data_IF_934298810780
#
_entry.id   IF_934298810780
#
_cell.length_a   1.000
_cell.length_b   1.000
_cell.length_c   1.000
_cell.angle_alpha   90.00
_cell.angle_beta   90.00
_cell.angle_gamma   90.00
#
_symmetry.space_group_name_H-M   'P 1'
#
loop_
_entity.id
_entity.type
_entity.pdbx_description
1 polymer ?
#
# COMPACT_ATOMS: atom_id res chain seq x y z
N UNK A 1 26.05 -8.71 4.97
CA UNK A 1 26.49 -7.16 5.60
C UNK A 1 25.57 -6.78 6.73
N UNK A 2 26.36 -5.69 7.87
CA UNK A 2 26.00 -5.55 9.29
C UNK A 2 24.48 -4.61 8.54
N UNK A 3 23.24 -4.99 9.63
CA UNK A 3 22.19 -4.05 9.73
C UNK A 3 22.01 -3.22 10.63
N UNK A 4 22.49 -1.84 10.19
CA UNK A 4 22.38 -0.87 11.13
C UNK A 4 21.63 -0.26 12.04
N UNK A 5 21.82 0.12 12.85
CA UNK A 5 21.19 0.44 14.16
C UNK A 5 20.90 2.11 14.71
N UNK A 6 19.05 2.13 14.65
CA UNK A 6 18.43 3.08 14.72
C UNK A 6 18.35 3.33 16.39
N UNK A 7 18.44 4.44 17.30
CA UNK A 7 18.52 3.90 19.06
C UNK A 7 17.75 5.31 19.21
N UNK A 8 16.04 4.83 19.68
CA UNK A 8 15.74 6.03 20.42
C UNK A 8 15.66 6.76 21.17
N UNK A 9 15.24 7.71 22.05
CA UNK A 9 15.65 8.12 22.99
C UNK A 9 14.40 7.52 23.90
N UNK A 10 14.46 7.87 25.15
CA UNK A 10 14.03 7.08 26.17
C UNK A 10 12.51 7.31 26.28
N UNK A 11 11.65 6.11 26.72
CA UNK A 11 10.15 6.46 26.57
C UNK A 11 9.54 6.05 24.94
N UNK A 12 10.57 6.71 23.87
CA UNK A 12 10.06 6.45 22.66
C UNK A 12 9.06 5.41 21.97
N UNK A 13 10.03 4.10 22.62
CA UNK A 13 9.94 2.80 22.15
C UNK A 13 7.90 2.21 22.60
N UNK A 14 7.36 3.46 23.23
CA UNK A 14 6.16 2.77 24.22
C UNK A 14 4.91 2.73 22.91
N UNK A 15 4.76 3.55 22.10
CA UNK A 15 4.01 3.77 20.98
C UNK A 15 4.32 2.90 19.93
N UNK A 16 5.66 2.34 19.48
CA UNK A 16 5.92 1.05 18.96
C UNK A 16 5.48 -0.34 19.38
N UNK A 17 5.58 -0.33 20.54
CA UNK A 17 5.43 -1.37 21.32
C UNK A 17 3.62 -1.71 21.34
N UNK A 18 3.36 -0.49 21.68
CA UNK A 18 1.87 -0.56 21.35
C UNK A 18 1.30 -1.06 19.92
N UNK A 19 1.78 -0.88 19.40
CA UNK A 19 1.84 -1.51 17.51
C UNK A 19 1.83 -0.38 16.66
N UNK A 20 2.28 0.61 16.74
CA UNK A 20 3.28 1.63 16.14
C UNK A 20 3.98 0.87 15.18
N UNK A 21 4.28 2.00 14.14
CA UNK A 21 4.99 1.25 12.73
C UNK A 21 6.10 2.96 12.55
N UNK A 22 5.91 3.75 13.07
CA UNK A 22 6.61 4.55 12.27
C UNK A 22 7.55 5.44 13.45
N UNK A 23 8.94 5.85 12.69
CA UNK A 23 10.09 6.41 14.27
C UNK A 23 10.31 7.73 12.62
N UNK A 24 9.75 8.79 14.50
CA UNK A 24 9.75 10.21 13.88
C UNK A 24 11.44 10.24 13.89
N UNK A 25 11.90 11.80 13.23
CA UNK A 25 13.40 12.21 13.78
C UNK A 25 13.56 12.82 14.98
N UNK A 26 12.39 13.24 15.47
CA UNK A 26 12.50 14.03 16.77
C UNK A 26 12.45 12.39 18.13
N UNK A 27 12.24 11.65 17.50
CA UNK A 27 12.38 10.42 18.57
C UNK A 27 13.53 9.32 19.01
N UNK A 28 14.46 10.08 17.79
CA UNK A 28 15.67 9.11 17.28
C UNK A 28 17.05 10.06 18.65
N UNK A 29 17.73 9.17 19.24
CA UNK A 29 19.00 9.77 20.06
C UNK A 29 20.36 9.64 19.29
N UNK A 30 20.02 8.78 18.78
CA UNK A 30 21.16 8.37 17.76
C UNK A 30 20.95 7.19 16.45
N UNK A 31 21.81 7.16 15.32
CA UNK A 31 21.54 6.67 14.29
C UNK A 31 23.06 6.02 14.16
N UNK A 32 22.93 4.99 13.39
CA UNK A 32 24.57 4.61 12.83
C UNK A 32 25.15 5.28 12.10
N UNK A 33 26.37 4.90 11.78
CA UNK A 33 27.27 5.60 10.08
C UNK A 33 26.75 4.05 9.36
N UNK A 34 27.02 3.59 9.50
CA UNK A 34 26.46 1.80 8.49
C UNK A 34 24.81 2.34 7.83
N UNK A 35 23.98 3.18 8.43
CA UNK A 35 22.49 3.14 8.17
C UNK A 35 22.44 4.09 6.93
N UNK A 36 22.04 3.63 5.64
CA UNK A 36 21.86 3.73 4.44
C UNK A 36 20.27 4.29 4.00
N UNK A 37 20.14 5.82 3.54
CA UNK A 37 18.79 5.24 3.10
C UNK A 37 18.23 4.33 1.95
N UNK A 38 16.97 3.92 2.38
CA UNK A 38 16.36 2.68 1.63
C UNK A 38 16.61 1.38 2.18
N UNK A 39 18.05 1.65 2.83
CA UNK A 39 18.14 -0.13 3.84
C UNK A 39 17.44 -0.06 4.87
N UNK A 40 17.78 -1.34 5.05
CA UNK A 40 17.02 -2.18 6.17
C UNK A 40 18.15 -1.76 7.69
N UNK A 41 17.52 -1.55 8.69
CA UNK A 41 17.94 -0.83 10.31
C UNK A 41 16.91 -1.91 11.66
N UNK A 42 18.27 -1.70 11.99
CA UNK A 42 17.34 -2.59 13.50
C UNK A 42 17.17 -1.28 14.42
N UNK A 43 15.71 -1.16 15.08
CA UNK A 43 15.21 0.09 15.81
C UNK A 43 15.43 -0.72 17.35
N UNK A 44 16.29 -0.09 18.36
CA UNK A 44 16.55 -0.41 19.63
C UNK A 44 15.86 1.11 20.59
N UNK A 45 14.93 0.41 21.77
CA UNK A 45 15.09 1.61 22.83
C UNK A 45 16.05 1.99 23.26
N UNK A 46 15.82 3.25 24.24
CA UNK A 46 17.23 3.94 24.86
C UNK A 46 18.36 2.99 25.45
N UNK A 47 17.65 2.01 26.52
CA UNK A 47 18.73 0.55 26.86
C UNK A 47 19.12 0.39 26.02
N UNK A 48 18.91 -0.21 24.20
CA UNK A 48 19.73 -0.86 23.80
C UNK A 48 19.03 -2.45 23.31
N UNK A 49 17.25 -2.68 24.00
CA UNK A 49 16.59 -3.22 23.95
C UNK A 49 15.94 -3.37 22.35
N UNK A 50 15.87 -4.59 21.83
CA UNK A 50 15.60 -4.15 20.42
C UNK A 50 13.92 -3.98 20.17
N UNK A 51 12.86 -3.26 19.29
CA UNK A 51 11.96 -2.79 19.21
C UNK A 51 11.13 -3.52 17.99
N UNK A 52 12.32 -3.01 16.55
CA UNK A 52 11.80 -4.35 15.61
C UNK A 52 12.81 -3.86 14.67
N UNK A 53 12.56 -4.03 13.33
CA UNK A 53 13.24 -4.32 11.85
C UNK A 53 12.27 -2.89 11.03
N UNK A 54 13.24 -2.28 10.36
CA UNK A 54 12.34 -1.15 9.40
C UNK A 54 13.02 -0.73 8.31
N UNK A 55 12.15 -0.15 7.28
CA UNK A 55 13.18 0.76 6.92
C UNK A 55 13.59 2.07 6.84
N UNK A 56 14.92 2.57 6.73
CA UNK A 56 15.45 3.79 6.93
C UNK A 56 15.40 4.88 5.75
N UNK A 57 15.03 6.17 6.06
CA UNK A 57 15.22 7.09 5.26
C UNK A 57 15.82 8.49 6.20
N UNK A 58 17.05 9.00 6.10
CA UNK A 58 17.52 10.39 7.31
C UNK A 58 16.84 11.41 6.27
N UNK A 59 16.18 11.37 4.99
CA UNK A 59 15.85 12.79 4.68
C UNK A 59 14.24 12.83 4.83
N UNK A 60 13.74 11.56 5.65
CA UNK A 60 12.13 11.51 5.98
C UNK A 60 12.18 12.24 6.99
N UNK A 61 10.81 12.48 7.57
CA UNK A 61 10.51 13.24 8.86
C UNK A 61 10.16 11.62 9.81
N UNK A 62 9.55 10.76 8.91
CA UNK A 62 9.42 9.44 9.07
C UNK A 62 10.90 8.68 8.97
N UNK A 63 12.22 8.80 9.75
CA UNK A 63 12.51 8.12 9.81
C UNK A 63 13.19 6.40 9.61
N UNK A 64 12.49 5.96 10.60
CA UNK A 64 12.01 4.30 9.98
C UNK A 64 10.92 4.22 10.11
N UNK A 65 10.22 3.46 9.27
CA UNK A 65 9.52 2.62 8.86
C UNK A 65 9.57 1.25 9.66
N UNK A 66 8.74 0.55 10.61
CA UNK A 66 9.23 -0.78 11.20
C UNK A 66 8.10 -1.67 9.98
N UNK A 67 8.79 -2.97 9.89
CA UNK A 67 8.21 -3.91 8.63
C UNK A 67 7.90 -5.23 9.94
N UNK A 68 8.98 -5.63 10.63
CA UNK A 68 8.89 -6.27 11.59
C UNK A 68 9.38 -5.89 12.80
N UNK A 69 8.88 -6.76 14.18
CA UNK A 69 8.84 -6.75 15.34
C UNK A 69 10.02 -7.88 15.81
N UNK A 70 10.27 -8.62 14.79
CA UNK A 70 11.51 -9.54 14.85
C UNK A 70 12.63 -9.67 14.23
N UNK A 71 13.70 -10.16 14.96
CA UNK A 71 15.05 -10.26 14.30
C UNK A 71 14.99 -10.97 12.50
N UNK A 72 14.23 -11.02 11.69
CA UNK A 72 14.04 -11.89 10.68
C UNK A 72 14.72 -11.15 9.49
N UNK A 73 15.08 -12.15 7.98
CA UNK A 73 15.38 -11.43 7.24
C UNK A 73 14.37 -10.69 6.10
N UNK A 74 14.57 -9.22 5.80
CA UNK A 74 13.48 -8.41 4.93
C UNK A 74 13.79 -8.80 3.79
N UNK A 75 13.22 -9.56 2.78
CA UNK A 75 13.59 -10.01 1.19
C UNK A 75 12.57 -10.47 0.60
N UNK A 76 13.18 -10.23 -0.64
CA UNK A 76 11.96 -10.88 -2.11
C UNK A 76 10.69 -12.06 -1.02
N UNK A 77 11.28 -12.98 -0.77
CA UNK A 77 10.55 -14.08 0.00
C UNK A 77 9.77 -13.26 1.04
N UNK A 78 10.22 -12.58 2.12
CA UNK A 78 9.04 -11.69 2.85
C UNK A 78 8.24 -11.33 2.75
N UNK A 79 8.43 -10.24 1.58
CA UNK A 79 7.40 -9.91 0.88
C UNK A 79 6.48 -10.43 0.13
N UNK A 80 6.88 -11.28 -0.58
CA UNK A 80 6.07 -12.48 -1.20
C UNK A 80 4.81 -12.73 -0.32
N UNK A 81 5.42 -13.34 1.01
CA UNK A 81 4.43 -13.84 2.02
C UNK A 81 3.44 -12.74 2.50
N UNK A 82 3.86 -11.98 2.53
CA UNK A 82 2.86 -10.84 3.02
C UNK A 82 2.03 -10.20 2.13
N UNK A 83 2.25 -9.84 0.87
CA UNK A 83 1.04 -9.70 -0.29
C UNK A 83 0.55 -11.02 -0.54
N UNK A 84 0.75 -12.49 -0.10
CA UNK A 84 0.26 -13.34 -0.53
C UNK A 84 -0.81 -13.49 0.58
N UNK A 85 -0.67 -13.45 2.04
CA UNK A 85 -1.42 -13.32 3.16
C UNK A 85 -2.13 -12.16 3.27
N UNK A 86 -1.84 -10.93 2.68
CA UNK A 86 -2.79 -9.89 2.73
C UNK A 86 -3.70 -10.27 1.30
N UNK A 87 -3.58 -10.48 0.63
CA UNK A 87 -4.34 -11.39 -0.52
C UNK A 87 -5.48 -12.65 0.21
N UNK A 88 -5.06 -13.34 0.95
CA UNK A 88 -6.12 -14.91 1.69
C UNK A 88 -7.08 -13.91 2.88
N UNK A 89 -6.65 -12.65 2.97
CA UNK A 89 -7.61 -12.10 4.07
C UNK A 89 -8.80 -11.29 3.11
N UNK A 90 -8.08 -11.15 2.18
CA UNK A 90 -9.21 -10.34 1.40
C UNK A 90 -10.48 -11.26 0.49
N UNK A 91 -9.77 -12.34 0.05
CA UNK A 91 -10.82 -13.91 -0.21
C UNK A 91 -11.54 -13.97 0.67
N UNK A 92 -10.56 -14.34 2.28
CA UNK A 92 -11.62 -15.04 3.24
C UNK A 92 -12.81 -13.81 3.76
N UNK A 93 -12.86 -12.51 3.31
CA UNK A 93 -13.97 -11.32 3.36
C UNK A 93 -14.71 -11.24 2.51
N UNK A 94 -14.84 -12.31 1.28
CA UNK A 94 -15.42 -11.96 0.28
C UNK A 94 -14.97 -11.37 -1.55
N UNK A 95 -13.68 -10.92 -0.76
CA UNK A 95 -13.12 -9.46 -1.50
C UNK A 95 -12.72 -10.70 -3.00
N UNK A 96 -12.79 -10.43 -4.22
CA UNK A 96 -12.41 -11.82 -5.43
C UNK A 96 -11.85 -10.63 -7.09
N UNK A 97 -12.90 -9.95 -7.34
CA UNK A 97 -12.25 -9.00 -8.64
C UNK A 97 -12.47 -7.64 -7.88
N UNK A 98 -12.52 -6.85 -7.21
CA UNK A 98 -12.24 -5.74 -6.80
C UNK A 98 -12.11 -5.30 -5.47
N UNK A 99 -10.79 -5.07 -5.47
CA UNK A 99 -10.38 -4.84 -3.76
C UNK A 99 -9.16 -3.96 -3.72
N UNK A 100 -8.82 -3.48 -2.72
CA UNK A 100 -7.53 -2.72 -1.99
C UNK A 100 -6.73 -4.44 -1.36
N UNK A 101 -5.59 -4.83 -2.34
CA UNK A 101 -5.17 -6.48 -1.91
C UNK A 101 -4.05 -5.99 -1.28
N UNK A 102 -3.10 -4.64 -0.88
CA UNK A 102 -2.27 -4.55 0.12
C UNK A 102 -2.76 -2.91 0.46
N UNK A 103 -2.72 -2.97 1.72
CA UNK A 103 -2.85 -1.07 2.57
C UNK A 103 -1.97 -1.46 3.35
N UNK A 104 -0.48 -0.75 2.63
CA UNK A 104 0.41 -0.10 3.60
C UNK A 104 0.72 -1.10 4.88
N UNK A 105 0.61 -0.03 6.25
CA UNK A 105 1.04 -0.20 7.40
C UNK A 105 0.56 -1.51 8.10
N UNK A 106 -1.07 -1.59 7.38
CA UNK A 106 -2.02 -2.01 8.03
C UNK A 106 -1.78 -3.85 7.70
N UNK A 107 -1.01 -4.01 6.34
CA UNK A 107 -1.14 -5.64 5.80
C UNK A 107 0.79 -6.02 5.91
N UNK A 108 1.42 -5.12 7.06
CA UNK A 108 2.84 -4.72 7.36
C UNK A 108 4.16 -4.44 6.34
N UNK A 109 3.48 -4.02 5.23
CA UNK A 109 4.30 -3.62 3.48
C UNK A 109 4.00 -2.13 3.92
N UNK A 110 5.01 -1.10 4.96
CA UNK A 110 5.11 0.08 4.76
C UNK A 110 4.98 0.78 3.17
N UNK A 111 4.34 1.91 2.98
CA UNK A 111 4.40 2.17 1.67
C UNK A 111 3.67 1.91 0.62
N UNK A 112 3.41 0.72 0.39
CA UNK A 112 3.16 -0.24 -0.67
C UNK A 112 1.47 -0.39 -1.05
N UNK A 113 0.80 0.09 -1.70
CA UNK A 113 -0.54 -0.01 -1.84
C UNK A 113 -0.57 -0.93 -3.43
N UNK A 114 -1.76 -1.97 -3.22
CA UNK A 114 -2.11 -2.89 -4.43
C UNK A 114 -3.52 -2.97 -4.27
N UNK A 115 -4.05 -2.67 -5.58
CA UNK A 115 -5.45 -2.57 -6.36
C UNK A 115 -5.93 -3.25 -7.04
N UNK A 116 -6.57 -4.03 -7.08
CA UNK A 116 -7.11 -5.26 -7.99
C UNK A 116 -8.34 -4.64 -8.90
N UNK A 117 -8.68 -4.96 -9.68
CA UNK A 117 -9.45 -4.28 -11.11
C UNK A 117 -9.54 -5.88 -12.10
N UNK A 118 -10.20 -6.45 -11.56
CA UNK A 118 -10.41 -8.02 -12.52
C UNK A 118 -9.85 -8.68 -13.16
N UNK A 119 -9.14 -8.43 -13.99
CA UNK A 119 -7.29 -9.13 -14.52
C UNK A 119 -6.30 -7.86 -14.37
N UNK A 120 -6.36 -7.01 -13.93
CA UNK A 120 -5.67 -5.66 -14.08
C UNK A 120 -5.28 -4.96 -12.60
N UNK A 121 -4.00 -5.10 -12.09
CA UNK A 121 -3.21 -4.65 -11.48
C UNK A 121 -2.93 -3.28 -11.48
N UNK A 122 -3.17 -2.14 -9.91
CA UNK A 122 -2.34 -0.94 -10.11
C UNK A 122 -1.51 -0.80 -8.43
N UNK A 123 -0.68 -0.62 -9.01
CA UNK A 123 0.33 -0.40 -7.08
C UNK A 123 0.82 0.59 -7.03
N UNK A 124 1.31 1.50 -5.65
CA UNK A 124 1.77 2.78 -5.34
C UNK A 124 2.52 2.35 -4.00
N UNK A 125 4.11 2.72 -4.61
CA UNK A 125 4.79 2.62 -3.77
C UNK A 125 5.44 4.15 -3.01
N UNK A 126 5.27 4.26 -1.78
CA UNK A 126 5.21 5.99 -1.34
C UNK A 126 6.71 5.69 -0.13
N UNK A 127 7.41 4.55 0.22
CA UNK A 127 8.56 4.68 0.77
C UNK A 127 9.79 4.22 -0.32
N UNK A 128 11.27 4.72 0.49
CA UNK A 128 12.40 4.51 -0.20
C UNK A 128 12.88 3.06 -0.26
N UNK A 129 12.30 2.95 1.01
CA UNK A 129 12.85 1.24 1.48
C UNK A 129 12.23 -0.19 1.02
N UNK A 130 10.84 0.65 0.63
CA UNK A 130 10.06 -0.62 -0.25
C UNK A 130 10.20 -0.14 -1.67
N UNK A 131 10.77 0.77 -2.47
CA UNK A 131 10.99 1.08 -3.29
C UNK A 131 12.38 -0.12 -4.35
N UNK A 132 12.87 -0.15 -3.03
CA UNK A 132 13.88 -1.17 -3.14
C UNK A 132 13.49 -2.16 -4.23
N UNK A 133 12.37 -2.98 -3.48
CA UNK A 133 11.64 -3.94 -3.57
C UNK A 133 10.41 -3.98 -5.17
N UNK A 134 10.92 -2.63 -5.65
CA UNK A 134 9.83 -2.15 -6.77
C UNK A 134 9.93 -3.78 -7.64
N UNK A 135 11.10 -3.89 -8.27
CA UNK A 135 11.20 -5.03 -9.61
C UNK A 135 10.75 -6.86 -8.98
N UNK A 136 10.64 -6.78 -7.89
CA UNK A 136 10.44 -8.13 -7.35
C UNK A 136 8.68 -8.40 -7.22
N UNK A 137 8.36 -6.62 -6.46
CA UNK A 137 7.17 -7.06 -6.23
C UNK A 137 6.41 -6.90 -7.60
N UNK A 138 6.82 -6.22 -8.42
CA UNK A 138 6.25 -6.32 -10.11
C UNK A 138 6.37 -8.12 -10.42
N UNK A 139 7.07 -8.75 -9.81
CA UNK A 139 7.27 -10.33 -10.55
C UNK A 139 6.72 -11.24 -9.56
N UNK A 140 6.50 -10.58 -8.12
CA UNK A 140 5.53 -11.10 -7.63
C UNK A 140 3.87 -11.21 -7.45
N UNK A 141 3.66 -10.25 -7.87
CA UNK A 141 2.24 -9.34 -8.41
C UNK A 141 2.01 -10.64 -9.81
N UNK A 142 2.94 -10.64 -10.67
CA UNK A 142 2.86 -11.38 -11.66
C UNK A 142 2.12 -12.59 -12.11
N UNK A 143 3.18 -12.94 -10.66
CA UNK A 143 3.01 -14.52 -10.40
C UNK A 143 1.52 -15.48 -9.94
N UNK A 144 1.57 -14.12 -8.57
CA UNK A 144 0.51 -14.27 -7.94
C UNK A 144 -0.82 -13.99 -8.42
N UNK A 145 -1.41 -13.47 -9.06
CA UNK A 145 -2.28 -13.08 -9.82
C UNK A 145 -2.70 -13.41 -11.35
N UNK A 146 -1.14 -13.41 -12.09
CA UNK A 146 -1.72 -14.00 -13.56
C UNK A 146 -1.91 -12.38 -14.61
N UNK A 147 -2.09 -11.45 -14.12
CA UNK A 147 -2.81 -10.16 -14.72
C UNK A 147 -2.42 -9.72 -15.91
N UNK A 148 -3.52 -9.94 -16.58
CA UNK A 148 -3.25 -8.99 -18.52
C UNK A 148 -2.27 -7.53 -18.31
N UNK A 149 -2.56 -7.17 -17.21
CA UNK A 149 -1.39 -5.76 -17.20
C UNK A 149 -1.38 -4.74 -15.58
N UNK A 150 -0.26 -4.75 -15.41
CA UNK A 150 0.04 -4.34 -13.95
C UNK A 150 0.06 -2.81 -14.25
N UNK A 151 -0.54 -1.32 -13.31
CA UNK A 151 -0.26 -0.11 -13.94
C UNK A 151 0.52 0.42 -12.30
N UNK A 152 1.50 0.85 -12.33
CA UNK A 152 2.50 1.91 -11.52
C UNK A 152 1.78 3.28 -11.58
N UNK A 153 1.22 3.62 -10.28
CA UNK A 153 0.70 5.15 -9.91
C UNK A 153 1.27 5.61 -9.17
N UNK A 154 2.88 5.81 -8.83
CA UNK A 154 3.88 6.29 -8.47
C UNK A 154 3.96 7.82 -9.02
N UNK A 155 2.78 8.57 -9.39
CA UNK A 155 2.32 10.14 -9.53
C UNK A 155 1.99 10.39 -8.59
N UNK A 156 2.40 10.28 -7.12
CA UNK A 156 1.37 10.96 -5.71
C UNK A 156 2.87 12.08 -5.32
N UNK A 157 2.73 13.30 -4.95
CA UNK A 157 3.38 14.34 -4.58
C UNK A 157 4.08 13.48 -3.11
N UNK A 158 3.77 12.70 -2.71
CA UNK A 158 4.56 12.08 -1.19
C UNK A 158 5.17 12.01 -1.56
N UNK A 159 5.98 11.07 -2.53
CA UNK A 159 6.91 10.33 -3.11
C UNK A 159 8.47 11.09 -3.33
N UNK A 160 8.25 12.67 -3.38
CA UNK A 160 8.79 13.80 -3.65
C UNK A 160 9.94 14.00 -2.38
N UNK A 161 8.88 13.89 -1.51
CA UNK A 161 9.17 13.65 0.23
C UNK A 161 10.08 12.69 1.01
N UNK A 162 10.05 11.67 0.14
CA UNK A 162 10.63 10.61 0.12
C UNK A 162 12.11 10.78 -0.49
N UNK A 163 12.21 11.75 -1.30
CA UNK A 163 13.47 11.49 -2.45
C UNK A 163 13.42 10.81 -3.42
N UNK A 164 11.69 10.41 -3.85
CA UNK A 164 11.59 9.26 -4.88
C UNK A 164 10.74 10.03 -6.16
N UNK A 165 11.29 9.88 -7.39
CA UNK A 165 10.77 10.53 -8.53
C UNK A 165 9.22 10.34 -8.82
N UNK A 166 8.91 11.21 -9.13
CA UNK A 166 7.11 10.53 -9.77
C UNK A 166 6.94 9.83 -11.23
N UNK A 167 6.57 8.63 -11.05
CA UNK A 167 6.39 7.91 -12.39
C UNK A 167 4.71 7.29 -12.29
N UNK A 168 4.57 6.79 -13.35
CA UNK A 168 2.96 6.40 -14.15
C UNK A 168 2.96 5.40 -15.28
N UNK A 169 2.67 4.30 -15.47
CA UNK A 169 2.59 3.37 -16.61
C UNK A 169 2.22 2.39 -16.71
N UNK A 170 2.11 1.60 -17.28
CA UNK A 170 2.33 0.25 -17.81
C UNK A 170 3.69 -0.78 -17.74
N UNK A 171 3.59 -1.22 -16.58
CA UNK A 171 5.21 -2.36 -16.72
C UNK A 171 5.13 -3.38 -16.40
N UNK A 172 4.11 -3.98 -17.02
CA UNK A 172 3.83 -5.36 -17.02
C UNK A 172 2.40 -5.80 -17.63
N UNK A 173 2.63 -6.73 -19.07
CA UNK A 173 1.75 -6.94 -20.03
C UNK A 173 0.95 -5.78 -20.39
N UNK A 174 -0.48 -5.42 -20.90
CA UNK A 174 -0.94 -4.22 -21.90
C UNK A 174 -2.03 -4.16 -20.71
N UNK A 175 -2.17 -2.76 -20.85
CA UNK A 175 -3.04 -1.74 -20.10
C UNK A 175 -4.42 -0.98 -21.30
N UNK A 176 -5.30 -1.63 -21.29
CA UNK A 176 -6.63 -0.81 -21.79
C UNK A 176 -6.98 0.48 -21.98
N UNK A 177 -7.63 1.24 -22.09
CA UNK A 177 -7.89 2.55 -22.07
C UNK A 177 -8.78 3.06 -20.50
N UNK A 178 -9.78 1.65 -20.53
CA UNK A 178 -10.79 1.50 -20.11
C UNK A 178 -10.46 -0.07 -19.47
N UNK A 179 -10.81 -0.28 -17.96
CA UNK A 179 -10.53 -1.61 -17.43
C UNK A 179 -12.22 -1.95 -16.93
N UNK A 180 -12.89 -3.12 -17.67
CA UNK A 180 -14.22 -3.55 -16.98
C UNK A 180 -14.08 -4.40 -15.61
N UNK A 181 -14.42 -4.19 -14.64
CA UNK A 181 -14.54 -5.08 -13.43
C UNK A 181 -16.10 -4.62 -12.85
N UNK A 182 -16.04 -5.66 -11.96
CA UNK A 182 -16.87 -6.29 -11.04
C UNK A 182 -16.98 -5.55 -9.33
N UNK A 183 -17.87 -5.04 -8.83
CA UNK A 183 -18.28 -4.41 -7.78
C UNK A 183 -18.94 -5.19 -7.23
N UNK A 184 -19.47 -5.78 -6.64
CA UNK A 184 -20.46 -6.61 -6.02
C UNK A 184 -21.04 -7.04 -7.02
N UNK A 185 -22.37 -6.86 -7.52
CA UNK A 185 -22.92 -7.39 -9.08
C UNK A 185 -23.03 -6.28 -9.67
N UNK A 186 -22.47 -5.08 -9.96
CA UNK A 186 -22.43 -4.02 -10.62
C UNK A 186 -21.57 -4.31 -11.59
N UNK A 187 -21.93 -3.84 -12.86
CA UNK A 187 -19.77 -3.81 -13.94
C UNK A 187 -19.77 -2.32 -13.67
N UNK A 188 -18.73 -2.14 -13.47
CA UNK A 188 -17.67 -1.06 -13.07
C UNK A 188 -16.61 -0.15 -14.54
N UNK A 189 -16.29 0.70 -14.84
CA UNK A 189 -15.31 0.83 -15.44
C UNK A 189 -13.94 1.37 -14.67
N UNK A 190 -12.85 1.97 -14.75
CA UNK A 190 -12.31 2.19 -14.33
C UNK A 190 -10.92 2.65 -15.70
N UNK A 191 -10.01 3.56 -15.55
CA UNK A 191 -8.59 3.89 -16.26
C UNK A 191 -7.42 4.05 -14.63
N UNK A 192 -6.45 3.32 -14.77
CA UNK A 192 -5.89 3.18 -14.18
C UNK A 192 -4.78 4.03 -14.57
N UNK A 193 -4.60 4.76 -15.89
CA UNK A 193 -3.52 5.36 -15.85
C UNK A 193 -4.02 7.11 -16.00
N UNK A 194 -5.18 7.14 -16.10
CA UNK A 194 -5.23 8.74 -15.96
C UNK A 194 -6.41 8.95 -14.56
N UNK A 195 -7.23 8.11 -14.31
CA UNK A 195 -8.16 8.17 -13.40
C UNK A 195 -7.38 8.87 -12.09
N UNK A 196 -8.24 8.52 -10.85
CA UNK A 196 -8.31 9.22 -9.52
C UNK A 196 -7.63 8.05 -8.95
N UNK A 197 -6.69 8.59 -7.81
CA UNK A 197 -5.84 7.51 -6.80
C UNK A 197 -5.34 6.11 -7.93
N UNK A 198 -5.90 5.17 -7.51
CA UNK A 198 -5.25 3.91 -8.54
C UNK A 198 -6.01 3.69 -9.56
N UNK A 199 -7.26 4.71 -10.13
CA UNK A 199 -8.27 4.19 -10.91
C UNK A 199 -9.91 4.24 -10.72
N UNK A 200 -10.24 4.29 -9.29
CA UNK A 200 -11.40 3.79 -8.38
C UNK A 200 -11.02 4.26 -7.28
N UNK A 201 -12.76 4.35 -6.44
CA UNK A 201 -12.79 4.32 -4.77
C UNK A 201 -12.99 3.27 -4.32
N UNK A 202 -12.24 2.51 -4.21
CA UNK A 202 -12.47 0.85 -3.72
C UNK A 202 -12.88 0.95 -2.50
N UNK A 203 -12.75 1.74 -1.65
CA UNK A 203 -12.80 2.06 -0.31
C UNK A 203 -14.29 2.36 0.24
N UNK A 204 -15.03 3.09 -1.30
CA UNK A 204 -16.33 2.85 -1.05
C UNK A 204 -17.18 1.82 -1.73
N UNK A 205 -17.01 1.37 -1.83
CA UNK A 205 -17.60 -0.46 -2.29
C UNK A 205 -18.73 -0.79 -1.66
N UNK A 206 -18.37 -1.17 -0.71
CA UNK A 206 -19.85 -1.30 0.78
C UNK A 206 -20.75 -0.08 1.15
N UNK A 207 -20.08 0.98 1.10
CA UNK A 207 -21.03 2.40 1.05
C UNK A 207 -21.78 2.18 0.11
N UNK A 208 -21.18 2.33 -1.22
CA UNK A 208 -22.18 2.17 -2.31
C UNK A 208 -23.33 0.89 -2.60
N UNK A 209 -22.74 0.02 -1.90
CA UNK A 209 -24.16 -1.42 -2.07
C UNK A 209 -24.89 -0.94 -0.89
N UNK A 210 -24.67 -0.75 0.59
CA UNK A 210 -25.66 -0.32 1.72
C UNK A 210 -26.72 0.77 1.68
N UNK A 211 -26.51 1.96 0.18
CA UNK A 211 -27.84 2.81 -0.24
C UNK A 211 -28.60 2.19 -0.81
N UNK A 212 -28.38 1.13 -1.67
CA UNK A 212 -29.23 0.42 -2.49
C UNK A 212 -30.76 0.58 -1.84
N UNK A 213 -30.98 0.06 -0.40
CA UNK A 213 -32.49 0.00 -0.30
C UNK A 213 -33.16 1.56 -0.38
N UNK A 214 -32.56 2.37 0.04
CA UNK A 214 -32.60 3.56 -0.16
C UNK A 214 -33.06 4.51 -1.16
N UNK A 215 -32.59 3.76 -2.38
CA UNK A 215 -33.02 4.13 -3.76
C UNK A 215 -34.27 4.03 -4.21
N UNK A 216 -34.69 2.86 -4.12
CA UNK A 216 -36.21 2.25 -4.44
C UNK A 216 -37.38 2.81 -4.76
N UNK A 217 -37.32 3.31 -5.95
CA UNK A 217 -38.39 4.13 -6.12
C UNK A 217 -38.28 5.68 -6.03
N UNK A 218 -37.09 5.85 -5.14
CA UNK A 218 -36.95 7.42 -5.04
C UNK A 218 -36.50 7.78 -6.43
N UNK A 219 -36.09 9.35 -5.80
CA UNK A 219 -35.24 10.03 -6.98
C UNK A 219 -33.88 10.68 -6.13
N UNK A 220 -32.60 9.99 -6.92
CA UNK A 220 -31.71 9.92 -6.26
C UNK A 220 -30.75 11.36 -6.49
N UNK A 221 -30.01 12.21 -6.27
CA UNK A 221 -29.08 13.29 -6.55
C UNK A 221 -27.45 12.83 -6.15
N UNK A 222 -26.78 12.25 -7.02
CA UNK A 222 -25.24 12.30 -7.16
C UNK A 222 -24.78 13.25 -6.62
N UNK A 223 -23.94 14.16 -5.68
CA UNK A 223 -22.78 14.98 -5.93
C UNK A 223 -22.05 14.92 -6.25
N UNK A 224 -20.70 15.30 -6.87
CA UNK A 224 -19.53 15.09 -7.16
C UNK A 224 -19.27 13.41 -7.33
N UNK A 225 -20.06 13.17 -8.23
CA UNK A 225 -20.14 11.45 -8.44
C UNK A 225 -19.19 10.94 -9.24
N UNK A 226 -18.09 11.34 -9.66
CA UNK A 226 -16.54 10.42 -10.07
C UNK A 226 -17.12 10.11 -11.36
N UNK A 227 -16.95 8.40 -11.38
CA UNK A 227 -17.17 7.24 -12.37
C UNK A 227 -18.58 7.81 -12.16
N UNK A 228 -19.47 7.52 -11.46
CA UNK A 228 -21.10 7.40 -11.21
C UNK A 228 -20.96 6.62 -10.27
N UNK A 229 -20.31 5.98 -9.16
CA UNK A 229 -20.79 4.61 -8.86
C UNK A 229 -21.88 4.69 -7.83
N UNK A 230 -21.70 5.47 -7.18
CA UNK A 230 -23.26 5.79 -6.53
C UNK A 230 -24.58 5.69 -7.22
N UNK A 231 -24.32 6.11 -8.44
CA UNK A 231 -25.38 6.77 -9.64
C UNK A 231 -25.86 4.83 -9.73
N UNK A 232 -24.89 4.33 -10.23
CA UNK A 232 -24.91 2.96 -10.50
C UNK A 232 -25.94 2.37 -9.67
N UNK A 233 -24.76 1.88 -8.00
CA UNK A 233 -25.48 1.44 -7.60
C UNK A 233 -26.83 1.37 -7.33
N UNK A 234 -27.34 3.09 -7.10
CA UNK A 234 -28.64 3.78 -6.93
C UNK A 234 -29.60 3.07 -7.82
N UNK A 235 -28.89 2.56 -9.29
CA UNK A 235 -29.96 2.22 -9.83
C UNK A 235 -30.23 0.97 -10.04
N UNK A 236 -29.50 -0.18 -9.81
CA UNK A 236 -29.52 -1.52 -9.55
C UNK A 236 -31.19 -1.76 -8.43
#
# INVERSE_FOLDING_TARGET
MNIGEVRLRRGEEKELLAGGCWVYDNEVSWVDEDCQNGGIVDVTAHDGSFVGRGFFNGESKIIVRLVSRQKEEINTEFIALRIRDAWLRRRQLGFDNACRVVFGDADGLPGLTVDKFGEYLSFQIVSLGMEAFKADIIEILAALFEPKGICERNDVSIREKEGLPLLSGCVYGELPERIRFRELDAMMEADLLNGQKTGHFLDQQENRGRIRPYCRGARVLDLCCHTGGFSVHAGI
#
